data_IF_859214000263
#
_entry.id   IF_859214000263
#
_cell.length_a   1.000
_cell.length_b   1.000
_cell.length_c   1.000
_cell.angle_alpha   90.00
_cell.angle_beta   90.00
_cell.angle_gamma   90.00
#
_symmetry.space_group_name_H-M   'P 1'
#
loop_
_entity.id
_entity.type
_entity.pdbx_description
1 polymer ?
#
# COMPACT_ATOMS: atom_id res chain seq x y z
N UNK A 1 0.23 -7.29 2.58
CA UNK A 1 -0.29 -6.02 3.33
C UNK A 1 0.68 -5.74 4.17
N UNK A 2 0.91 -4.28 3.34
CA UNK A 2 2.60 -3.23 4.47
C UNK A 2 1.25 -2.27 5.12
N UNK A 3 2.40 -1.21 5.11
CA UNK A 3 2.21 0.13 5.73
C UNK A 3 2.70 1.41 4.50
N UNK A 4 2.05 2.44 4.47
CA UNK A 4 2.95 3.43 3.74
C UNK A 4 3.94 3.81 4.10
N UNK A 5 5.19 3.94 3.46
CA UNK A 5 6.25 4.48 3.72
C UNK A 5 7.48 3.10 4.96
N UNK A 6 6.44 1.71 4.94
CA UNK A 6 7.48 1.06 5.66
C UNK A 6 8.34 0.50 4.67
N UNK A 7 8.76 0.78 3.62
CA UNK A 7 9.99 0.53 2.70
C UNK A 7 11.25 1.67 2.49
N UNK A 8 10.70 2.98 2.94
CA UNK A 8 11.43 3.93 2.74
C UNK A 8 11.72 4.63 4.60
N UNK A 9 12.96 3.94 5.40
CA UNK A 9 12.88 4.47 6.72
C UNK A 9 13.51 5.82 6.85
N UNK A 10 13.35 6.65 6.31
CA UNK A 10 14.42 8.26 6.04
C UNK A 10 13.15 8.96 6.11
N UNK A 11 11.65 8.30 5.94
CA UNK A 11 11.10 9.19 6.39
C UNK A 11 10.14 8.63 7.51
N UNK A 12 10.57 7.83 8.29
CA UNK A 12 9.88 7.34 9.56
C UNK A 12 10.08 8.36 10.72
N UNK A 13 10.77 9.82 10.33
CA UNK A 13 11.38 10.59 11.38
C UNK A 13 10.29 11.80 11.13
N UNK A 14 9.47 11.62 10.36
CA UNK A 14 8.31 12.16 10.09
C UNK A 14 7.07 12.68 11.43
N UNK A 15 7.23 13.35 11.72
CA UNK A 15 5.92 13.33 13.01
C UNK A 15 4.95 12.56 12.97
N UNK A 16 3.87 12.52 12.00
CA UNK A 16 2.90 11.10 11.67
C UNK A 16 3.29 10.07 11.72
N UNK A 17 4.46 9.97 11.55
CA UNK A 17 5.04 8.25 11.41
C UNK A 17 5.44 7.86 12.86
N UNK A 18 5.68 8.63 13.80
CA UNK A 18 7.03 8.63 15.10
C UNK A 18 6.12 7.88 16.19
N UNK A 19 4.95 7.81 15.57
CA UNK A 19 3.91 6.76 16.78
C UNK A 19 3.69 5.52 16.38
N UNK A 20 4.25 5.32 14.72
CA UNK A 20 3.99 4.02 14.69
C UNK A 20 5.34 3.17 13.86
N UNK A 21 6.58 3.92 14.81
CA UNK A 21 7.69 3.68 13.93
C UNK A 21 7.85 1.92 14.26
N UNK A 22 7.63 0.82 15.53
CA UNK A 22 8.01 -0.13 15.88
C UNK A 22 6.91 -1.13 14.46
N UNK A 23 5.76 -0.46 14.39
CA UNK A 23 4.93 -0.85 13.47
C UNK A 23 5.74 -1.32 12.46
N UNK A 24 6.35 -0.08 11.68
CA UNK A 24 6.92 0.48 10.46
C UNK A 24 8.24 -0.52 10.17
N UNK A 25 9.03 -0.87 11.34
CA UNK A 25 10.25 -1.92 11.28
C UNK A 25 10.15 -3.35 11.30
N UNK A 26 8.44 -3.33 11.64
CA UNK A 26 8.34 -4.90 11.11
C UNK A 26 7.54 -5.35 10.40
N UNK A 27 7.23 -4.58 9.50
CA UNK A 27 6.49 -4.29 7.95
C UNK A 27 7.85 -4.22 6.99
N UNK A 28 8.67 -3.72 7.45
CA UNK A 28 9.78 -3.29 6.91
C UNK A 28 10.21 -4.82 6.78
N UNK A 29 10.85 -5.31 7.36
CA UNK A 29 11.47 -6.96 7.93
C UNK A 29 11.09 -7.58 6.80
N UNK A 30 9.51 -7.96 7.47
CA UNK A 30 8.74 -8.71 6.74
C UNK A 30 8.73 -8.46 4.94
N UNK A 31 8.44 -7.48 4.80
CA UNK A 31 8.54 -6.88 2.96
C UNK A 31 9.84 -7.45 2.45
N UNK A 32 10.91 -7.05 3.32
CA UNK A 32 12.51 -6.99 2.78
C UNK A 32 12.45 -8.34 2.50
N UNK A 33 11.92 -9.50 4.14
CA UNK A 33 11.81 -11.10 3.85
C UNK A 33 11.25 -11.61 2.52
N UNK A 34 10.34 -11.16 2.18
CA UNK A 34 9.11 -11.43 1.17
C UNK A 34 10.34 -11.45 0.11
N UNK A 35 10.45 -10.15 -0.43
CA UNK A 35 11.14 -9.96 -1.48
C UNK A 35 12.27 -10.68 -1.63
N UNK A 36 13.29 -10.97 -0.38
CA UNK A 36 14.95 -11.48 -1.04
C UNK A 36 14.82 -12.81 -1.01
N UNK A 37 13.91 -13.64 -0.04
CA UNK A 37 14.39 -14.38 0.93
C UNK A 37 13.24 -15.97 -0.09
N UNK A 38 12.29 -15.32 -0.56
CA UNK A 38 11.31 -16.01 -1.29
C UNK A 38 11.48 -16.11 -2.75
N UNK A 39 10.92 -17.15 -3.65
CA UNK A 39 10.76 -16.96 -5.27
C UNK A 39 8.94 -16.92 -5.52
N UNK A 40 8.59 -16.66 -4.37
CA UNK A 40 6.84 -15.95 -4.66
C UNK A 40 6.66 -15.09 -5.43
N UNK A 41 5.86 -14.96 -6.63
CA UNK A 41 5.34 -13.76 -6.95
C UNK A 41 4.66 -12.55 -6.35
N UNK A 42 5.05 -11.78 -5.68
CA UNK A 42 4.40 -10.72 -5.06
C UNK A 42 3.49 -9.33 -5.44
N UNK A 43 2.54 -8.85 -4.66
CA UNK A 43 2.65 -6.95 -4.62
C UNK A 43 2.45 -6.75 -3.44
N UNK A 44 3.08 -6.08 -3.19
CA UNK A 44 3.34 -5.06 -1.64
C UNK A 44 2.46 -4.11 -1.91
N UNK A 45 0.95 -3.94 -1.11
CA UNK A 45 0.04 -3.05 -1.35
C UNK A 45 0.73 -2.59 0.41
N UNK A 46 0.98 -1.07 0.61
CA UNK A 46 0.84 0.26 1.69
C UNK A 46 0.33 1.01 1.85
N UNK A 47 -0.92 0.68 2.19
CA UNK A 47 -1.85 1.54 2.30
C UNK A 47 -1.64 2.57 3.65
N UNK A 48 -2.06 3.91 4.03
CA UNK A 48 -1.84 5.05 5.16
C UNK A 48 -2.36 4.47 6.11
N UNK A 49 -3.82 5.48 7.12
CA UNK A 49 -4.51 5.16 8.04
C UNK A 49 -5.72 4.42 7.64
N UNK A 50 -5.92 3.70 8.23
CA UNK A 50 -7.24 2.64 7.45
C UNK A 50 -8.40 3.38 8.25
N UNK A 51 -9.73 3.52 8.04
CA UNK A 51 -10.50 4.17 8.73
C UNK A 51 -12.10 3.24 7.66
N UNK A 52 -13.22 3.51 8.79
CA UNK A 52 -13.86 2.59 8.78
C UNK A 52 -15.28 3.43 7.97
N UNK A 53 -15.86 2.82 7.35
CA UNK A 53 -17.06 3.26 6.46
C UNK A 53 -17.65 3.01 4.97
N UNK A 54 -18.49 3.05 4.58
CA UNK A 54 -18.45 2.63 2.91
C UNK A 54 -17.02 3.02 2.29
N UNK A 55 -16.44 1.98 1.27
CA UNK A 55 -15.38 2.61 -0.12
C UNK A 55 -16.26 3.56 -1.09
N UNK A 56 -15.17 4.47 -1.16
CA UNK A 56 -15.75 5.39 -2.89
C UNK A 56 -15.80 4.37 -3.87
N UNK A 57 -14.98 3.27 -3.69
CA UNK A 57 -14.34 2.45 -4.94
C UNK A 57 -13.34 3.54 -5.95
N UNK A 58 -12.76 4.47 -4.98
CA UNK A 58 -12.03 5.56 -5.89
C UNK A 58 -10.46 5.32 -5.33
N UNK A 59 -9.53 5.66 -5.73
CA UNK A 59 -8.47 5.35 -5.39
C UNK A 59 -6.90 6.26 -6.04
N UNK A 60 -5.65 6.24 -5.04
CA UNK A 60 -4.38 6.48 -5.64
C UNK A 60 -3.91 5.63 -5.46
N UNK A 61 -3.15 4.90 -6.19
CA UNK A 61 -2.54 4.03 -6.52
C UNK A 61 -0.73 4.78 -5.99
N UNK A 62 -0.59 5.64 -6.27
CA UNK A 62 1.30 6.14 -6.29
C UNK A 62 1.17 7.68 -5.31
N UNK A 63 1.03 7.14 -4.06
CA UNK A 63 1.25 7.97 -3.15
C UNK A 63 2.68 8.16 -2.97
N UNK A 64 2.93 9.61 -3.21
CA UNK A 64 4.29 9.95 -3.30
C UNK A 64 4.23 10.99 -1.56
N UNK A 65 3.62 11.17 -0.93
CA UNK A 65 3.73 12.17 -0.01
C UNK A 65 2.74 11.48 1.36
N UNK A 66 2.60 12.10 2.55
CA UNK A 66 1.60 11.86 2.93
C UNK A 66 0.28 11.87 2.83
N UNK A 67 0.22 10.60 2.67
CA UNK A 67 -1.72 10.15 2.27
C UNK A 67 -2.95 10.52 2.74
N UNK A 68 -3.75 11.00 2.52
CA UNK A 68 -5.58 11.09 2.71
C UNK A 68 -5.51 9.40 3.78
N UNK A 69 -6.71 9.62 4.15
CA UNK A 69 -6.95 8.23 4.89
C UNK A 69 -7.37 7.02 3.70
N UNK A 70 -7.25 6.22 4.20
CA UNK A 70 -7.68 4.70 3.69
C UNK A 70 -9.09 4.31 4.03
N UNK A 71 -10.16 3.96 3.25
CA UNK A 71 -11.38 3.17 3.50
C UNK A 71 -10.56 1.56 3.22
N UNK A 72 -11.37 1.08 4.45
CA UNK A 72 -10.43 -0.39 4.80
C UNK A 72 -11.43 -1.13 3.16
N UNK A 73 -12.73 -0.37 2.89
CA UNK A 73 -13.51 -1.37 1.43
C UNK A 73 -12.50 -0.88 0.32
N UNK A 74 -11.95 0.16 0.37
CA UNK A 74 -11.19 0.43 -0.95
C UNK A 74 -9.89 -0.53 -0.47
N UNK A 75 -8.96 -0.46 0.59
CA UNK A 75 -7.66 -1.26 0.08
C UNK A 75 -8.31 -2.92 0.12
N UNK A 76 -8.98 -3.51 0.71
CA UNK A 76 -9.55 -4.71 0.47
C UNK A 76 -10.31 -5.14 -0.90
N UNK A 77 -10.60 -3.84 -1.84
CA UNK A 77 -10.97 -4.29 -3.31
C UNK A 77 -9.49 -4.45 -4.04
N UNK A 78 -8.21 -3.27 -3.65
CA UNK A 78 -7.66 -3.20 -4.30
C UNK A 78 -6.52 -4.56 -4.07
N UNK A 79 -6.74 -5.12 -3.01
CA UNK A 79 -5.82 -5.92 -2.78
C UNK A 79 -6.11 -7.64 -3.52
N UNK A 80 -7.79 -7.57 -3.90
CA UNK A 80 -8.73 -8.62 -4.78
C UNK A 80 -7.97 -8.62 -6.29
N UNK A 81 -8.07 -6.88 -6.50
CA UNK A 81 -8.08 -6.80 -8.19
C UNK A 81 -6.32 -7.28 -8.50
N UNK A 82 -5.63 -7.04 -7.36
CA UNK A 82 -3.63 -7.24 -7.83
C UNK A 82 -4.27 -8.42 -8.18
N UNK A 83 -4.36 -9.37 -7.50
CA UNK A 83 -4.13 -10.89 -7.37
C UNK A 83 -3.75 -11.70 -9.10
N UNK A 84 -4.74 -11.26 -9.81
CA UNK A 84 -4.21 -11.47 -11.35
C UNK A 84 -3.91 -10.09 -11.92
N UNK A 85 -3.47 -9.66 -11.71
CA UNK A 85 -2.77 -8.33 -12.28
C UNK A 85 -1.84 -7.73 -12.45
N UNK A 86 -0.92 -8.87 -13.50
CA UNK A 86 0.56 -9.07 -13.84
C UNK A 86 1.10 -8.11 -13.57
N UNK A 87 1.12 -6.90 -14.39
CA UNK A 87 1.62 -5.41 -13.83
C UNK A 87 1.89 -4.94 -12.89
N UNK A 88 1.05 -5.40 -11.98
CA UNK A 88 1.62 -5.41 -10.04
C UNK A 88 2.58 -6.25 -9.55
N UNK A 89 2.81 -7.14 -10.37
CA UNK A 89 4.05 -8.11 -9.89
C UNK A 89 5.32 -7.53 -9.46
N UNK A 90 5.90 -8.01 -8.51
CA UNK A 90 6.95 -7.66 -7.83
C UNK A 90 7.00 -6.04 -7.65
N UNK A 91 5.82 -5.49 -7.39
CA UNK A 91 6.28 -4.00 -7.15
C UNK A 91 4.99 -3.58 -5.89
N UNK A 92 5.65 -2.34 -5.07
CA UNK A 92 5.41 -2.10 -3.56
C UNK A 92 4.37 -0.65 -4.25
N UNK A 93 3.11 -0.62 -4.17
CA UNK A 93 2.30 0.49 -4.24
C UNK A 93 1.45 0.40 -2.91
N UNK A 94 2.10 2.28 -2.75
CA UNK A 94 1.76 2.79 -2.32
C UNK A 94 0.38 3.61 -2.50
N UNK A 95 -0.77 3.48 -1.55
CA UNK A 95 -2.23 3.41 -1.74
C UNK A 95 -3.07 4.59 -1.07
N UNK A 96 -3.74 5.24 -1.62
CA UNK A 96 -5.22 6.16 -0.44
C UNK A 96 -6.27 6.53 -1.50
N UNK A 97 -7.01 6.18 -0.55
CA UNK A 97 -8.41 6.81 -0.98
C UNK A 97 -8.18 8.19 -2.55
N UNK A 98 -8.20 8.33 -3.31
CA UNK A 98 -8.48 8.98 -4.28
C UNK A 98 -9.43 9.35 -5.43
N UNK A 99 -9.20 9.73 -6.55
CA UNK A 99 -10.32 10.12 -7.83
C UNK A 99 -10.59 8.92 -8.94
N UNK A 100 -9.21 7.89 -8.99
CA UNK A 100 -9.82 6.33 -9.98
C UNK A 100 -10.54 5.63 -9.67
N UNK A 101 -11.44 5.15 -10.43
CA UNK A 101 -11.91 3.88 -9.60
C UNK A 101 -10.70 2.60 -9.87
N UNK A 102 -11.21 1.71 -9.17
CA UNK A 102 -10.11 0.92 -8.37
C UNK A 102 -9.48 -0.12 -9.60
N UNK A 103 -10.54 -0.26 -10.61
CA UNK A 103 -9.99 -1.50 -11.38
C UNK A 103 -9.04 -0.25 -12.80
N UNK A 104 -10.02 0.25 -13.05
CA UNK A 104 -8.84 1.36 -13.88
C UNK A 104 -7.52 2.00 -13.14
N UNK A 105 -7.72 1.71 -12.11
CA UNK A 105 -6.23 2.60 -11.53
C UNK A 105 -5.46 1.09 -11.18
N UNK A 106 -5.79 -0.23 -11.39
CA UNK A 106 -4.99 -1.06 -11.55
C UNK A 106 -4.58 -1.31 -13.08
N UNK A 107 -5.70 -0.81 -13.55
CA UNK A 107 -5.11 -1.40 -15.02
C UNK A 107 -4.22 -0.64 -15.44
N UNK A 108 -3.78 0.73 -15.08
CA UNK A 108 -3.11 1.97 -15.62
C UNK A 108 -1.92 1.54 -14.86
N UNK A 109 -2.25 1.20 -13.77
CA UNK A 109 -0.59 1.13 -12.66
C UNK A 109 0.85 0.58 -13.37
N UNK A 110 1.49 0.99 -13.07
CA UNK A 110 3.04 1.45 -14.00
C UNK A 110 4.15 1.28 -12.74
#
# INVERSE_FOLDING_TARGET
LSSVFADEPEKWGDPALTKITDYNIAKFFADQWLMNNTHLVYTIVQPGSLVEGPGSGRVNLHVTERSSPNSIANVAAVLAGVLEAKNSYGRIIKMSDGDTEVSEAIAQYR
#
